data_IF_441479287479
#
_entry.id   IF_441479287479
#
_cell.length_a   1.000
_cell.length_b   1.000
_cell.length_c   1.000
_cell.angle_alpha   90.00
_cell.angle_beta   90.00
_cell.angle_gamma   90.00
#
_symmetry.space_group_name_H-M   'P 1'
#
loop_
_entity.id
_entity.type
_entity.pdbx_description
1 polymer ?
#
# COMPACT_ATOMS: atom_id res chain seq x y z
N UNK A 1 2.86 24.20 21.17
CA UNK A 1 2.73 23.62 19.74
C UNK A 1 2.43 21.93 20.28
N UNK A 2 1.55 21.27 19.57
CA UNK A 2 0.72 20.05 20.01
C UNK A 2 1.71 19.15 19.29
N UNK A 3 1.93 18.58 20.23
CA UNK A 3 3.19 16.87 19.17
C UNK A 3 2.61 15.71 19.56
N UNK A 4 1.96 15.02 18.61
CA UNK A 4 1.70 13.21 19.23
C UNK A 4 1.92 12.41 17.97
N UNK A 5 2.53 11.71 18.58
CA UNK A 5 2.97 10.58 18.19
C UNK A 5 1.73 9.27 17.68
N UNK A 6 0.59 9.09 17.98
CA UNK A 6 -0.84 8.81 18.16
C UNK A 6 -1.85 9.56 17.65
N UNK A 7 -2.35 9.70 15.92
CA UNK A 7 -3.32 10.40 15.94
C UNK A 7 -4.53 10.28 16.42
N UNK A 8 -5.58 10.52 17.38
CA UNK A 8 -6.88 10.35 17.16
C UNK A 8 -7.34 11.73 16.62
N UNK A 9 -7.04 11.94 15.53
CA UNK A 9 -6.72 13.19 14.88
C UNK A 9 -8.42 13.43 15.26
N UNK A 10 -9.36 12.51 14.01
CA UNK A 10 -10.59 12.22 14.14
C UNK A 10 -11.35 12.93 15.29
N UNK A 11 -10.99 12.76 16.26
CA UNK A 11 -11.16 12.91 17.89
C UNK A 11 -11.28 14.43 18.01
N UNK A 12 -9.98 14.35 17.61
CA UNK A 12 -10.04 16.33 18.06
C UNK A 12 -10.59 17.31 17.03
N UNK A 13 -10.28 16.53 15.90
CA UNK A 13 -10.90 17.76 14.78
C UNK A 13 -11.97 17.49 14.63
N UNK A 14 -13.23 16.51 14.43
CA UNK A 14 -14.33 16.62 14.15
C UNK A 14 -15.04 16.89 15.71
N UNK A 15 -14.86 16.87 17.06
CA UNK A 15 -15.58 16.81 17.80
C UNK A 15 -14.99 17.80 18.68
N UNK A 16 -14.25 18.89 18.79
CA UNK A 16 -13.50 19.88 19.05
C UNK A 16 -12.52 20.86 18.39
N UNK A 17 -13.28 20.89 17.45
CA UNK A 17 -12.98 22.51 16.31
C UNK A 17 -12.99 23.76 17.24
N UNK A 18 -13.17 23.78 18.52
CA UNK A 18 -13.22 24.75 19.02
C UNK A 18 -12.10 25.04 20.26
N UNK A 19 -11.61 23.69 20.56
CA UNK A 19 -10.70 23.97 21.72
C UNK A 19 -8.95 23.91 20.87
N UNK A 20 -8.85 24.03 19.76
CA UNK A 20 -7.56 24.84 19.35
C UNK A 20 -7.89 26.33 19.07
N UNK A 21 -6.77 27.13 19.99
CA UNK A 21 -6.75 28.73 20.16
C UNK A 21 -6.32 29.04 18.53
N UNK A 22 -6.21 29.86 17.71
CA UNK A 22 -5.44 30.16 16.37
C UNK A 22 -4.46 30.25 16.33
N UNK A 23 -3.64 30.15 17.59
CA UNK A 23 -2.04 30.26 17.73
C UNK A 23 -1.38 29.19 17.47
N UNK A 24 -2.07 27.83 17.77
CA UNK A 24 -1.59 26.65 18.23
C UNK A 24 -1.21 25.74 16.83
N UNK A 25 -0.17 25.41 17.33
CA UNK A 25 0.30 24.54 15.99
C UNK A 25 0.50 23.66 16.17
N UNK A 26 -0.31 22.32 15.06
CA UNK A 26 -0.47 21.09 15.18
C UNK A 26 0.38 20.53 14.10
N UNK A 27 1.31 19.49 14.65
CA UNK A 27 2.29 18.60 13.28
C UNK A 27 1.60 17.79 12.50
N UNK A 28 0.27 17.22 12.39
CA UNK A 28 -0.46 16.62 11.14
C UNK A 28 -1.23 17.44 10.06
N UNK A 29 -1.41 17.24 9.14
CA UNK A 29 -2.15 18.19 8.05
C UNK A 29 -3.21 17.26 7.59
N UNK A 30 -4.33 17.65 7.81
CA UNK A 30 -5.56 17.16 7.59
C UNK A 30 -5.63 16.47 6.36
N UNK A 31 -6.57 15.28 6.21
CA UNK A 31 -6.29 14.37 4.95
C UNK A 31 -5.05 13.67 5.05
N UNK A 32 -3.95 13.89 5.84
CA UNK A 32 -2.95 12.81 5.77
C UNK A 32 -2.83 11.23 5.50
N UNK A 33 -4.10 10.77 5.89
CA UNK A 33 -4.57 9.42 5.71
C UNK A 33 -4.38 9.17 4.02
N UNK A 34 -4.50 10.08 3.13
CA UNK A 34 -4.47 9.82 2.00
C UNK A 34 -3.23 9.60 1.31
N UNK A 35 -2.05 9.55 2.01
CA UNK A 35 -1.08 9.84 1.63
C UNK A 35 -0.06 8.03 2.63
N UNK A 36 -0.44 7.93 3.60
CA UNK A 36 -0.04 7.43 4.52
C UNK A 36 -0.74 6.19 4.97
N UNK A 37 -1.98 5.66 4.46
CA UNK A 37 -2.38 4.40 4.33
C UNK A 37 -2.62 3.94 2.92
N UNK A 38 -2.42 2.51 3.24
CA UNK A 38 -2.34 2.05 1.87
C UNK A 38 -3.47 1.91 1.41
N UNK A 39 -4.00 1.69 1.54
CA UNK A 39 -5.68 1.71 0.62
C UNK A 39 -6.19 3.09 0.29
N UNK A 40 -6.37 3.99 1.19
CA UNK A 40 -6.69 5.03 0.40
C UNK A 40 -5.14 6.39 -0.65
N UNK A 41 -3.99 5.74 -0.29
CA UNK A 41 -2.75 5.79 -1.16
C UNK A 41 -3.22 5.10 -2.69
N UNK A 42 -3.68 3.97 -2.35
CA UNK A 42 -4.28 2.80 -3.62
C UNK A 42 -5.47 3.23 -4.50
N UNK A 43 -6.36 3.89 -3.37
CA UNK A 43 -7.41 4.58 -4.27
C UNK A 43 -7.22 5.38 -5.09
N UNK A 44 -6.25 6.83 -4.35
CA UNK A 44 -6.28 7.74 -4.63
C UNK A 44 -5.14 8.15 -6.02
N UNK A 45 -4.52 6.91 -6.30
CA UNK A 45 -3.84 6.46 -7.63
C UNK A 45 -4.29 5.80 -8.69
N UNK A 46 -5.19 5.34 -7.93
CA UNK A 46 -6.51 4.19 -9.15
C UNK A 46 -6.87 5.50 -9.81
N UNK A 47 -8.13 6.68 -8.52
CA UNK A 47 -8.78 7.29 -9.05
C UNK A 47 -7.73 8.61 -10.39
N UNK A 48 -6.96 9.09 -9.81
CA UNK A 48 -6.01 9.97 -10.64
C UNK A 48 -5.36 9.22 -11.71
N UNK A 49 -5.29 8.19 -11.66
CA UNK A 49 -4.59 7.25 -13.36
C UNK A 49 -5.75 7.37 -14.35
N UNK A 50 -7.01 6.84 -13.70
CA UNK A 50 -8.33 6.98 -14.37
C UNK A 50 -9.22 8.07 -14.67
N UNK A 51 -8.32 9.42 -13.97
CA UNK A 51 -9.42 10.69 -14.62
C UNK A 51 -7.91 11.57 -15.42
N UNK A 52 -6.91 10.85 -15.26
CA UNK A 52 -5.88 12.23 -16.01
C UNK A 52 -5.33 11.29 -17.20
N UNK A 53 -5.81 9.93 -17.41
CA UNK A 53 -4.62 9.01 -18.14
C UNK A 53 -4.43 9.68 -19.48
N UNK A 54 -5.13 10.44 -19.72
CA UNK A 54 -5.38 11.29 -21.32
C UNK A 54 -4.55 12.38 -21.31
N UNK A 55 -4.58 12.61 -20.22
CA UNK A 55 -3.37 14.35 -20.04
C UNK A 55 -1.98 14.26 -20.23
N UNK A 56 -1.42 15.23 -21.50
CA UNK A 56 -0.45 15.47 -21.71
C UNK A 56 0.43 15.39 -20.18
N UNK A 57 1.62 15.52 -19.33
CA UNK A 57 2.32 15.61 -18.56
C UNK A 57 2.04 14.94 -17.17
N UNK A 58 0.90 14.41 -17.04
CA UNK A 58 0.48 13.35 -16.12
C UNK A 58 0.89 11.92 -15.99
N UNK A 59 1.08 11.48 -15.01
CA UNK A 59 0.97 10.01 -15.08
C UNK A 59 -0.11 9.00 -15.44
N UNK A 60 0.32 8.46 -16.12
CA UNK A 60 -0.67 7.76 -16.72
C UNK A 60 -0.82 6.16 -16.62
N UNK A 61 0.57 5.57 -16.47
CA UNK A 61 1.31 4.14 -16.31
C UNK A 61 1.50 4.04 -14.97
N UNK A 62 1.93 2.75 -14.69
CA UNK A 62 1.83 2.25 -13.07
C UNK A 62 3.07 1.75 -12.99
N UNK A 63 4.59 2.33 -13.49
CA UNK A 63 5.74 1.96 -13.67
C UNK A 63 6.41 2.22 -12.84
N UNK A 64 6.04 3.06 -11.66
CA UNK A 64 6.45 3.43 -10.66
C UNK A 64 5.64 2.53 -9.74
N UNK A 65 3.96 2.57 -9.80
CA UNK A 65 3.01 2.20 -8.72
C UNK A 65 2.60 0.70 -9.08
N UNK A 66 3.18 -0.41 -8.37
CA UNK A 66 2.39 -1.77 -8.78
C UNK A 66 1.10 -2.01 -8.72
N UNK A 67 0.36 -2.67 -9.87
CA UNK A 67 -1.30 -2.54 -10.10
C UNK A 67 -1.83 -3.05 -8.80
N UNK A 68 -2.36 -2.15 -7.62
CA UNK A 68 -3.49 -2.85 -6.15
C UNK A 68 -4.43 -3.07 -6.33
N UNK A 69 -5.03 -3.38 -5.92
CA UNK A 69 -7.11 -4.30 -5.63
C UNK A 69 -6.86 -3.66 -4.72
N UNK A 70 -7.63 -3.12 -4.06
CA UNK A 70 -8.77 -3.21 -2.26
C UNK A 70 -10.14 -4.60 -2.53
N UNK A 71 -9.24 -5.65 -1.95
CA UNK A 71 -10.73 -6.39 -1.63
C UNK A 71 -11.45 -6.04 -0.41
N UNK A 72 -11.36 -5.22 0.11
CA UNK A 72 -12.37 -4.40 0.72
C UNK A 72 -13.74 -3.73 0.26
N UNK A 73 -12.86 -3.02 -1.24
CA UNK A 73 -14.35 -2.39 -1.94
C UNK A 73 -14.41 -3.13 -2.89
N UNK A 74 -15.92 -3.54 -2.91
CA UNK A 74 -16.56 -5.02 -3.81
C UNK A 74 -16.42 -4.48 -5.16
N UNK A 75 -16.02 -3.20 -5.92
CA UNK A 75 -16.52 -3.11 -7.05
C UNK A 75 -14.14 -3.63 -7.84
N UNK A 76 -13.50 -3.33 -6.84
CA UNK A 76 -11.93 -3.50 -6.88
C UNK A 76 -11.80 -4.72 -6.53
N UNK A 77 -12.82 -5.60 -5.56
CA UNK A 77 -12.61 -6.92 -5.37
C UNK A 77 -13.15 -7.90 -6.51
N UNK A 78 -14.42 -7.65 -7.38
CA UNK A 78 -14.97 -8.32 -8.27
C UNK A 78 -13.56 -8.01 -9.47
N UNK A 79 -13.14 -6.79 -9.95
CA UNK A 79 -12.42 -6.33 -10.82
C UNK A 79 -11.13 -7.83 -10.91
N UNK A 80 -10.28 -8.12 -9.05
CA UNK A 80 -9.26 -8.34 -9.09
C UNK A 80 -9.78 -9.97 -9.50
N UNK A 81 -10.45 -10.76 -9.14
CA UNK A 81 -10.98 -11.89 -9.09
C UNK A 81 -11.36 -12.38 -10.87
N UNK A 82 -11.95 -11.03 -11.01
CA UNK A 82 -11.90 -11.09 -12.91
C UNK A 82 -10.59 -11.19 -13.38
N UNK A 83 -10.05 -10.62 -13.42
CA UNK A 83 -8.69 -10.72 -13.53
C UNK A 83 -7.84 -12.07 -13.12
N UNK A 84 -7.62 -12.30 -12.26
CA UNK A 84 -6.94 -13.76 -11.71
C UNK A 84 -7.55 -15.28 -12.12
N UNK A 85 -9.07 -14.68 -12.86
CA UNK A 85 -9.59 -16.00 -13.76
C UNK A 85 -9.31 -15.64 -15.19
N UNK A 86 -8.42 -14.67 -15.72
CA UNK A 86 -8.31 -14.33 -17.01
C UNK A 86 -7.30 -14.82 -18.12
N UNK A 87 -7.13 -15.05 -19.00
CA UNK A 87 -6.26 -15.57 -19.68
C UNK A 87 -4.54 -14.66 -19.32
N UNK A 88 -5.14 -13.42 -19.27
CA UNK A 88 -3.66 -12.77 -19.22
C UNK A 88 -3.05 -13.04 -17.70
N UNK A 89 -4.05 -13.36 -16.93
CA UNK A 89 -3.67 -14.32 -15.22
C UNK A 89 -2.33 -15.02 -15.46
N UNK A 90 -2.96 -16.36 -16.40
CA UNK A 90 -2.81 -17.40 -16.46
C UNK A 90 -1.27 -17.52 -17.34
N UNK A 91 -0.83 -16.39 -18.56
CA UNK A 91 0.41 -16.15 -18.76
C UNK A 91 1.53 -15.15 -18.11
N UNK A 92 0.46 -14.74 -16.88
CA UNK A 92 1.54 -13.75 -16.12
C UNK A 92 2.22 -15.58 -15.20
N UNK A 93 1.34 -16.33 -14.52
CA UNK A 93 1.45 -16.93 -13.74
C UNK A 93 2.85 -17.83 -14.55
N UNK A 94 2.63 -18.61 -15.74
CA UNK A 94 3.98 -19.43 -16.45
C UNK A 94 5.24 -18.52 -16.12
N UNK A 95 5.35 -17.53 -16.29
CA UNK A 95 6.35 -16.68 -16.13
C UNK A 95 6.82 -16.09 -14.87
N UNK A 96 5.81 -16.33 -14.32
CA UNK A 96 6.05 -15.82 -12.16
C UNK A 96 5.43 -16.55 -11.47
N UNK A 97 6.03 -17.91 -10.57
CA UNK A 97 5.27 -18.07 -9.63
C UNK A 97 4.37 -17.30 -8.64
N UNK A 98 5.09 -16.30 -8.05
CA UNK A 98 3.89 -15.87 -7.14
C UNK A 98 3.96 -14.21 -7.66
N UNK A 99 2.67 -14.01 -9.14
CA UNK A 99 2.43 -12.85 -9.21
C UNK A 99 2.12 -11.90 -8.43
N UNK A 100 1.53 -11.92 -7.37
CA UNK A 100 1.06 -10.66 -6.05
C UNK A 100 1.21 -11.00 -4.60
N UNK A 101 1.09 -10.47 -3.71
CA UNK A 101 1.10 -10.09 -2.03
C UNK A 101 0.13 -9.49 -1.91
N UNK A 102 -0.27 -10.23 -1.04
CA UNK A 102 -1.32 -9.48 -0.15
C UNK A 102 -1.24 -8.72 1.17
N UNK A 103 -1.60 -7.63 1.39
CA UNK A 103 -1.53 -6.65 2.28
C UNK A 103 -2.36 -6.45 3.18
N UNK A 104 -2.23 -6.52 4.68
CA UNK A 104 -3.27 -5.51 5.28
C UNK A 104 -3.60 -4.35 4.89
N UNK A 105 -4.40 -3.65 5.06
CA UNK A 105 -5.00 -2.03 4.44
C UNK A 105 -4.34 -1.36 5.59
N UNK A 106 -5.12 -1.45 6.60
CA UNK A 106 -5.23 -0.95 7.60
C UNK A 106 -4.50 -1.22 9.35
N UNK A 107 -3.76 -1.17 9.96
CA UNK A 107 -3.47 -1.02 11.25
C UNK A 107 -2.26 -2.73 11.17
N UNK A 108 -1.39 -2.62 10.16
CA UNK A 108 -0.58 -3.31 10.11
C UNK A 108 0.77 -2.73 9.61
N UNK A 109 1.81 -3.02 10.97
CA UNK A 109 3.08 -2.57 10.92
C UNK A 109 4.75 -3.51 11.40
N UNK A 110 5.40 -3.18 10.44
CA UNK A 110 6.79 -3.88 10.47
C UNK A 110 6.44 -5.41 9.81
N UNK A 111 5.71 -5.50 8.57
CA UNK A 111 5.51 -6.43 7.84
C UNK A 111 4.35 -7.57 8.41
N UNK A 112 3.81 -6.88 9.48
CA UNK A 112 2.65 -8.09 9.62
C UNK A 112 1.37 -8.20 8.57
N UNK A 113 0.96 -8.78 8.74
CA UNK A 113 -0.05 -9.52 7.14
C UNK A 113 0.07 -9.27 6.19
N UNK A 114 1.61 -9.40 5.45
CA UNK A 114 1.85 -9.86 3.85
C UNK A 114 1.48 -11.41 4.07
N UNK A 115 1.89 -11.75 2.93
CA UNK A 115 1.55 -12.98 2.46
C UNK A 115 1.50 -13.13 1.47
N UNK A 116 2.55 -13.69 0.53
CA UNK A 116 2.69 -13.88 -0.89
C UNK A 116 1.55 -15.02 -1.36
N UNK A 117 1.00 -14.13 -2.57
CA UNK A 117 -0.10 -15.44 -3.03
C UNK A 117 0.32 -16.49 -3.68
N UNK A 118 0.95 -17.57 -3.41
CA UNK A 118 1.07 -18.33 -3.84
C UNK A 118 -0.39 -19.55 -4.20
N UNK A 119 0.06 -20.16 -4.74
CA UNK A 119 -1.19 -21.93 -4.59
C UNK A 119 -2.36 -21.94 -3.78
N UNK A 120 -1.77 -22.00 -2.55
CA UNK A 120 -3.00 -22.69 -1.54
C UNK A 120 -3.73 -21.36 -1.18
N UNK A 121 -2.55 -20.07 -0.78
CA UNK A 121 -3.49 -19.34 -0.60
C UNK A 121 -4.40 -18.05 -1.68
N UNK A 122 -4.32 -18.37 -2.90
CA UNK A 122 -4.96 -18.10 -4.12
C UNK A 122 -6.20 -19.04 -4.24
N UNK A 123 -5.71 -20.47 -3.88
CA UNK A 123 -7.53 -20.89 -3.78
C UNK A 123 -8.24 -21.07 -2.54
N UNK A 124 -7.53 -20.42 -1.46
CA UNK A 124 -8.35 -20.02 -0.11
C UNK A 124 -9.26 -18.74 -0.18
N UNK A 125 -8.18 -17.50 -0.98
CA UNK A 125 -9.06 -16.47 -1.34
C UNK A 125 -10.28 -16.99 -2.24
N UNK A 126 -9.98 -17.46 -3.56
CA UNK A 126 -11.12 -18.20 -4.21
C UNK A 126 -12.21 -18.73 -4.06
N UNK A 127 -12.22 -19.67 -3.02
CA UNK A 127 -13.38 -19.95 -2.25
C UNK A 127 -14.19 -19.27 -1.00
N UNK A 128 -13.22 -18.33 -0.95
CA UNK A 128 -14.10 -17.31 -0.36
C UNK A 128 -14.71 -16.38 -0.90
N UNK A 129 -14.48 -16.12 -2.10
CA UNK A 129 -14.64 -15.51 -3.17
C UNK A 129 -16.28 -15.99 -3.65
N UNK A 130 -15.83 -17.31 -3.95
CA UNK A 130 -17.36 -18.13 -4.59
C UNK A 130 -18.41 -18.41 -3.32
N UNK A 131 -18.05 -18.45 -2.14
CA UNK A 131 -19.15 -18.72 -1.37
C UNK A 131 -19.49 -17.09 -0.37
N UNK A 132 -19.27 -16.27 -1.64
CA UNK A 132 -19.74 -15.09 -1.12
C UNK A 132 -19.27 -14.22 0.47
N UNK A 133 -18.23 -14.98 0.87
CA UNK A 133 -17.29 -14.41 1.89
C UNK A 133 -16.26 -13.59 1.73
N UNK A 134 -15.91 -12.84 0.55
CA UNK A 134 -15.48 -11.70 0.29
C UNK A 134 -16.26 -11.06 -0.85
N UNK A 135 -15.81 -9.46 -1.25
CA UNK A 135 -16.35 -8.69 -1.97
C UNK A 135 -17.80 -8.56 -1.20
N UNK A 136 -18.25 -8.53 -0.45
CA UNK A 136 -19.25 -8.51 -0.17
C UNK A 136 -19.15 -7.27 1.18
N UNK A 137 -20.37 -7.48 1.89
CA UNK A 137 -20.57 -6.29 3.66
C UNK A 137 -19.65 -6.99 4.42
N UNK A 138 -18.98 -8.41 4.46
CA UNK A 138 -18.33 -8.69 5.63
C UNK A 138 -16.97 -8.66 4.80
N UNK A 139 -15.77 -7.29 5.17
CA UNK A 139 -14.82 -6.99 4.26
C UNK A 139 -13.29 -7.33 5.14
N UNK A 140 -12.42 -8.42 4.72
CA UNK A 140 -11.28 -8.60 5.29
C UNK A 140 -10.66 -7.17 4.40
N UNK A 141 -10.19 -6.28 5.79
CA UNK A 141 -9.51 -5.60 5.46
C UNK A 141 -8.00 -5.63 4.60
N UNK A 142 -8.25 -6.18 3.53
CA UNK A 142 -6.70 -6.71 2.83
C UNK A 142 -6.77 -6.03 1.60
N UNK A 143 -5.81 -5.91 0.89
CA UNK A 143 -5.47 -5.31 -0.27
C UNK A 143 -4.75 -6.50 -0.86
N UNK A 144 -4.86 -7.03 -2.34
CA UNK A 144 -4.00 -7.35 -3.18
C UNK A 144 -3.12 -6.25 -4.55
N UNK A 145 -1.87 -6.49 -4.25
CA UNK A 145 -0.67 -5.77 -5.04
C UNK A 145 0.56 -6.89 -5.72
N UNK A 146 0.73 -6.36 -7.55
CA UNK A 146 1.71 -7.07 -8.13
C UNK A 146 2.62 -7.42 -6.93
N UNK A 147 3.41 -8.48 -7.13
CA UNK A 147 4.45 -8.22 -6.53
C UNK A 147 6.02 -8.08 -7.84
N UNK A 148 6.60 -7.40 -7.15
CA UNK A 148 8.29 -7.07 -7.97
C UNK A 148 9.09 -8.73 -7.67
N UNK A 149 8.93 -9.34 -8.39
CA UNK A 149 9.85 -10.87 -8.56
C UNK A 149 11.06 -10.84 -8.65
N UNK A 150 10.77 -9.74 -9.76
CA UNK A 150 13.16 -9.65 -9.76
C UNK A 150 13.37 -8.08 -9.30
N UNK A 151 13.41 -7.81 -7.79
CA UNK A 151 13.54 -6.43 -7.84
C UNK A 151 15.26 -6.36 -7.66
N UNK A 152 15.58 -4.95 -8.19
CA UNK A 152 16.88 -4.61 -7.71
C UNK A 152 17.79 -5.02 -6.37
N UNK A 153 18.76 -5.61 -6.49
CA UNK A 153 19.22 -6.27 -5.42
C UNK A 153 20.71 -5.73 -4.82
N UNK A 154 21.42 -5.45 -4.20
CA UNK A 154 22.61 -4.74 -3.40
C UNK A 154 23.01 -6.16 -3.09
N UNK A 155 24.22 -7.00 -3.43
CA UNK A 155 24.94 -7.83 -2.77
C UNK A 155 24.24 -9.09 -2.68
N UNK A 156 22.87 -9.36 -3.76
CA UNK A 156 22.08 -10.57 -3.20
C UNK A 156 20.96 -9.95 -2.28
N UNK A 157 20.66 -9.24 -1.60
CA UNK A 157 20.10 -8.15 -0.61
C UNK A 157 19.32 -7.01 -1.12
N UNK A 158 17.78 -7.75 -0.75
CA UNK A 158 16.59 -6.40 -0.92
C UNK A 158 16.71 -5.43 0.07
N UNK A 159 16.33 -3.88 -0.40
CA UNK A 159 16.88 -2.93 0.30
C UNK A 159 15.65 -1.60 -0.19
N UNK A 160 15.27 -0.95 1.00
CA UNK A 160 14.51 0.33 0.97
C UNK A 160 15.31 1.35 1.07
N UNK A 161 14.27 2.83 0.16
CA UNK A 161 14.61 4.03 1.33
C UNK A 161 14.17 4.35 1.93
N UNK A 162 14.78 4.58 2.88
CA UNK A 162 13.90 5.46 4.41
C UNK A 162 14.00 7.31 3.58
N UNK A 163 13.29 7.66 3.25
CA UNK A 163 13.17 8.77 3.02
C UNK A 163 12.32 10.21 3.74
N UNK A 164 12.61 11.14 3.86
CA UNK A 164 11.62 12.45 4.71
C UNK A 164 11.12 13.23 3.42
N UNK A 165 9.93 13.13 3.69
CA UNK A 165 8.96 14.63 2.98
C UNK A 165 8.59 15.55 4.12
N UNK A 166 8.94 16.62 4.12
CA UNK A 166 7.93 17.89 4.84
C UNK A 166 7.26 18.35 4.28
N UNK A 167 5.99 18.73 4.60
CA UNK A 167 5.03 19.58 3.68
C UNK A 167 4.91 20.67 4.69
N UNK A 168 5.43 21.53 4.42
CA UNK A 168 5.58 22.85 5.52
C UNK A 168 4.58 23.74 5.18
N UNK A 169 3.94 23.90 4.21
CA UNK A 169 2.33 24.35 3.91
C UNK A 169 1.67 24.00 2.72
N UNK A 170 0.44 23.80 2.82
CA UNK A 170 -0.83 23.61 1.88
C UNK A 170 -1.02 24.24 1.28
N UNK A 171 -0.81 25.62 1.41
CA UNK A 171 -1.58 26.98 0.42
C UNK A 171 -0.53 27.68 0.87
N UNK A 172 0.61 28.40 0.07
CA UNK A 172 0.77 27.53 -1.58
C UNK A 172 1.72 26.50 -1.09
N UNK A 173 1.23 25.46 -1.48
CA UNK A 173 1.90 23.93 -1.47
C UNK A 173 3.28 23.92 -1.19
N UNK A 174 4.24 24.28 -0.39
CA UNK A 174 5.55 23.93 -0.13
C UNK A 174 5.99 22.58 0.55
N UNK A 175 6.39 21.44 -0.11
CA UNK A 175 7.28 20.42 0.19
C UNK A 175 9.05 19.88 0.19
N UNK A 176 9.56 19.50 1.32
CA UNK A 176 10.81 19.81 1.25
C UNK A 176 11.25 18.26 1.27
N UNK A 177 12.10 18.03 0.52
CA UNK A 177 13.01 16.65 0.13
C UNK A 177 14.25 16.27 1.06
N UNK A 178 14.37 15.61 1.92
CA UNK A 178 15.31 15.04 2.52
C UNK A 178 15.99 13.39 2.36
N UNK A 179 17.32 13.12 2.10
CA UNK A 179 17.63 11.96 1.88
C UNK A 179 17.93 11.02 3.26
N UNK A 180 17.19 9.90 3.25
CA UNK A 180 17.36 9.48 4.61
C UNK A 180 18.39 8.52 4.57
N UNK A 181 18.39 7.06 4.36
CA UNK A 181 19.16 6.15 4.63
C UNK A 181 18.24 4.51 3.74
N UNK A 182 19.56 4.03 3.70
CA UNK A 182 18.96 2.48 3.00
C UNK A 182 19.08 1.83 3.81
N UNK A 183 18.21 0.69 3.50
CA UNK A 183 17.81 -0.09 4.89
C UNK A 183 17.96 -1.48 3.60
N UNK A 184 18.99 -2.65 4.27
CA UNK A 184 18.91 -4.05 3.83
C UNK A 184 18.33 -5.16 4.34
N UNK A 185 17.87 -6.31 3.61
CA UNK A 185 17.62 -7.34 4.23
C UNK A 185 18.40 -8.12 4.84
N UNK A 186 18.58 -8.36 5.89
CA UNK A 186 19.55 -9.53 6.58
C UNK A 186 19.64 -10.76 5.82
N UNK A 187 18.50 -11.08 5.37
CA UNK A 187 18.58 -12.49 3.99
C UNK A 187 18.93 -11.98 2.81
N UNK A 188 19.58 -13.07 2.32
CA UNK A 188 19.75 -12.99 0.34
C UNK A 188 18.00 -12.83 -0.33
N UNK A 189 17.90 -12.41 -1.09
CA UNK A 189 16.57 -12.60 -1.95
C UNK A 189 16.96 -14.01 -2.54
N UNK A 190 15.50 -14.96 -2.03
CA UNK A 190 15.23 -15.86 -2.81
C UNK A 190 13.84 -15.97 -2.69
N UNK A 191 13.13 -15.95 -4.31
CA UNK A 191 12.00 -15.87 -5.18
C UNK A 191 10.99 -17.21 -4.15
N UNK A 192 11.83 -18.13 -4.14
CA UNK A 192 10.90 -19.95 -3.66
C UNK A 192 10.88 -19.37 -2.21
N UNK A 193 11.54 -18.55 -1.27
CA UNK A 193 11.48 -18.43 0.09
C UNK A 193 9.86 -17.84 0.12
N UNK A 194 9.17 -18.42 1.17
CA UNK A 194 7.89 -18.27 1.10
C UNK A 194 8.28 -16.86 2.45
N UNK A 195 9.37 -16.39 3.09
CA UNK A 195 9.39 -15.55 4.16
C UNK A 195 9.75 -14.25 3.66
N UNK A 196 7.97 -13.78 3.64
CA UNK A 196 7.99 -12.42 3.55
C UNK A 196 8.18 -11.72 5.02
N UNK A 197 8.25 -12.45 6.28
CA UNK A 197 8.54 -11.77 7.26
C UNK A 197 10.15 -11.23 7.35
N UNK A 198 10.69 -11.41 6.61
CA UNK A 198 12.53 -11.09 6.67
C UNK A 198 13.10 -9.73 6.70
N UNK A 199 11.59 -9.01 6.09
CA UNK A 199 12.32 -7.44 5.64
C UNK A 199 12.33 -6.50 6.51
N UNK A 200 11.97 -6.71 7.42
CA UNK A 200 12.97 -5.69 8.61
C UNK A 200 12.57 -5.98 10.31
N UNK A 201 13.53 -7.08 10.78
CA UNK A 201 13.83 -6.90 12.07
C UNK A 201 15.29 -6.73 11.64
N UNK A 202 15.44 -5.27 11.62
CA UNK A 202 16.21 -4.35 12.04
C UNK A 202 15.58 -3.95 13.52
N UNK A 203 16.46 -4.00 14.33
CA UNK A 203 16.24 -3.39 16.01
C UNK A 203 17.17 -2.58 15.48
N UNK A 204 16.01 -1.25 15.63
CA UNK A 204 16.67 -0.31 15.98
C UNK A 204 17.44 0.43 17.50
#
# INVERSE_FOLDING_TARGET
>A
MIFTKKVKFHYYHEYNKNLFCITQMYNHIPGHGALTRKDLNVENVNNYIKRFSNKPHCFNNRTFFPRSYRLDNKTECDEFFIFINSQEYTKIKEKEAMPFITKVSYGSHRGHGLEILDAPHEKRLRRKFENGAMCGEIVDNIMAQRYISNPLLIDGHKFDFRIYMLVASTDPLIVYYHDGFLRLSLLKYDINSKEVEFFFKGET
#
